data_IF_655778406130
#
_entry.id   IF_655778406130
#
_cell.length_a   1.000
_cell.length_b   1.000
_cell.length_c   1.000
_cell.angle_alpha   90.00
_cell.angle_beta   90.00
_cell.angle_gamma   90.00
#
_symmetry.space_group_name_H-M   'P 1'
#
loop_
_entity.id
_entity.type
_entity.pdbx_description
1 polymer ?
#
# COMPACT_ATOMS: atom_id res chain seq x y z
N UNK A 1 -1.64 6.69 22.84
CA UNK A 1 -1.61 8.13 22.34
C UNK A 1 -2.68 8.29 20.90
N UNK A 2 -3.99 8.95 21.29
CA UNK A 2 -4.67 8.93 19.85
C UNK A 2 -4.10 8.76 18.11
N UNK A 3 -4.23 7.74 17.52
CA UNK A 3 -4.11 8.39 16.12
C UNK A 3 -4.09 9.42 15.64
N UNK A 4 -3.56 10.55 15.22
CA UNK A 4 -3.67 12.03 14.60
C UNK A 4 -3.92 11.70 13.50
N UNK A 5 -4.33 10.53 12.96
CA UNK A 5 -4.78 10.01 11.30
C UNK A 5 -6.45 10.97 10.93
N UNK A 6 -7.20 10.53 11.77
CA UNK A 6 -8.62 11.21 11.38
C UNK A 6 -8.32 12.78 10.98
N UNK A 7 -7.66 13.52 12.27
CA UNK A 7 -7.68 15.20 12.44
C UNK A 7 -6.71 15.24 11.09
N UNK A 8 -5.65 14.51 10.68
CA UNK A 8 -4.84 15.12 9.87
C UNK A 8 -5.44 15.03 8.37
N UNK A 9 -6.27 14.23 7.97
CA UNK A 9 -7.19 13.14 7.01
C UNK A 9 -7.94 15.07 6.26
N UNK A 10 -9.09 15.43 8.08
CA UNK A 10 -9.84 15.83 7.77
C UNK A 10 -9.50 17.15 7.15
N UNK A 11 -8.56 17.49 8.19
CA UNK A 11 -7.73 19.15 7.61
C UNK A 11 -6.62 19.37 6.35
N UNK A 12 -6.27 17.78 5.94
CA UNK A 12 -5.96 17.67 4.60
C UNK A 12 -7.12 18.10 3.89
N UNK A 13 -8.19 17.46 3.62
CA UNK A 13 -9.47 17.20 3.03
C UNK A 13 -10.26 18.80 2.80
N UNK A 14 -10.32 19.15 4.23
CA UNK A 14 -10.62 20.84 3.88
C UNK A 14 -9.76 21.79 3.11
N UNK A 15 -8.58 21.33 2.85
CA UNK A 15 -7.26 22.42 2.76
C UNK A 15 -7.34 21.73 1.12
N UNK A 16 -7.45 20.68 0.37
CA UNK A 16 -7.69 20.69 -0.64
C UNK A 16 -9.27 20.93 -1.45
N UNK A 17 -10.53 21.54 -0.57
CA UNK A 17 -11.73 21.72 -0.91
C UNK A 17 -12.68 20.26 -0.95
N UNK A 18 -12.12 19.49 -0.87
CA UNK A 18 -13.39 18.35 -0.60
C UNK A 18 -14.06 18.73 0.89
N UNK A 19 -15.22 18.22 0.44
CA UNK A 19 -16.59 19.20 1.02
C UNK A 19 -17.27 17.90 1.38
N UNK A 20 -17.41 17.30 2.76
CA UNK A 20 -17.75 16.11 3.39
C UNK A 20 -19.06 16.45 4.09
N UNK A 21 -20.30 15.64 3.68
CA UNK A 21 -21.91 15.84 4.19
C UNK A 21 -21.66 15.85 5.92
N UNK A 22 -22.48 16.96 6.57
CA UNK A 22 -22.05 16.67 8.22
C UNK A 22 -22.90 15.44 8.48
N UNK A 23 -23.60 15.27 7.79
CA UNK A 23 -24.29 14.00 8.19
C UNK A 23 -23.25 12.45 8.33
N UNK A 24 -22.46 12.32 7.14
CA UNK A 24 -21.38 11.19 7.79
C UNK A 24 -20.02 11.65 8.33
N UNK A 25 -19.48 10.64 8.63
CA UNK A 25 -18.41 10.56 9.66
C UNK A 25 -17.30 9.44 9.34
N UNK A 26 -16.06 10.08 9.38
CA UNK A 26 -14.77 9.23 9.07
C UNK A 26 -14.59 8.86 10.54
N UNK A 27 -14.29 7.08 10.72
CA UNK A 27 -14.04 6.47 11.93
C UNK A 27 -13.30 5.68 11.59
N UNK A 28 -12.27 5.55 12.88
CA UNK A 28 -11.09 4.55 13.05
C UNK A 28 -11.91 3.21 13.66
N UNK A 29 -11.35 2.22 13.12
CA UNK A 29 -12.10 1.01 13.77
C UNK A 29 -11.01 -0.05 13.75
N UNK A 30 -10.59 -0.12 15.15
CA UNK A 30 -9.65 -1.23 15.35
C UNK A 30 -10.23 -2.70 15.13
N UNK A 31 -9.87 -3.69 14.00
CA UNK A 31 -10.59 -4.66 14.04
C UNK A 31 -9.33 -5.49 14.72
N UNK A 32 -10.09 -6.09 15.77
CA UNK A 32 -9.51 -7.43 16.76
C UNK A 32 -9.66 -8.26 15.72
N UNK A 33 -8.34 -8.88 14.73
CA UNK A 33 -8.40 -9.84 14.32
C UNK A 33 -9.07 -10.73 14.56
N UNK A 34 -9.70 -12.03 14.17
CA UNK A 34 -10.31 -12.78 14.47
C UNK A 34 -9.64 -14.10 15.35
N UNK A 35 -9.25 -13.94 16.84
CA UNK A 35 -8.72 -15.24 17.31
C UNK A 35 -9.91 -16.18 17.07
N UNK A 36 -9.38 -17.16 16.16
CA UNK A 36 -9.98 -18.67 16.80
C UNK A 36 -9.39 -18.81 17.93
N UNK A 37 -10.59 -18.96 18.65
CA UNK A 37 -10.97 -18.89 20.12
C UNK A 37 -10.27 -18.27 21.23
N UNK A 38 -10.78 -17.95 22.36
CA UNK A 38 -10.62 -16.88 23.68
C UNK A 38 -9.68 -18.87 24.40
N UNK A 39 -8.60 -18.26 24.67
CA UNK A 39 -7.81 -18.71 25.81
C UNK A 39 -7.69 -17.66 26.80
N UNK A 40 -8.75 -18.41 27.88
CA UNK A 40 -8.50 -17.83 29.06
C UNK A 40 -6.50 -18.32 29.70
N UNK A 41 -6.02 -17.64 29.76
CA UNK A 41 -4.53 -18.12 30.81
C UNK A 41 -4.45 -17.03 31.75
N UNK A 42 -4.79 -17.04 32.50
CA UNK A 42 -4.69 -16.87 34.36
C UNK A 42 -3.37 -17.01 33.86
N UNK A 43 -1.84 -16.12 34.24
CA UNK A 43 -0.74 -16.17 34.35
C UNK A 43 0.05 -16.34 33.10
N UNK A 44 0.56 -15.07 32.67
CA UNK A 44 1.76 -14.57 32.37
C UNK A 44 1.97 -12.97 31.76
N UNK A 45 2.63 -12.21 32.41
CA UNK A 45 2.77 -10.76 32.35
C UNK A 45 3.76 -10.67 30.84
N UNK A 46 2.74 -10.70 29.36
CA UNK A 46 3.83 -10.82 28.23
C UNK A 46 2.36 -10.57 27.14
N UNK A 47 2.50 -8.97 26.70
CA UNK A 47 1.63 -8.69 26.17
C UNK A 47 1.99 -8.83 24.75
N UNK A 48 1.12 -10.01 24.25
CA UNK A 48 0.95 -10.49 23.33
C UNK A 48 0.61 -9.36 22.34
N UNK A 49 1.33 -8.21 21.36
CA UNK A 49 0.76 -8.04 20.14
C UNK A 49 -0.33 -8.34 19.33
N UNK A 50 -1.39 -8.42 19.37
CA UNK A 50 -2.49 -8.41 18.29
C UNK A 50 -1.97 -7.62 17.54
N UNK A 51 -1.80 -8.38 16.22
CA UNK A 51 -2.14 -6.46 14.81
C UNK A 51 -3.29 -5.89 15.11
N UNK A 52 -3.80 -4.98 15.88
CA UNK A 52 -4.92 -4.28 15.00
C UNK A 52 -4.34 -3.48 13.95
N UNK A 53 -5.20 -3.86 13.13
CA UNK A 53 -5.61 -3.26 11.73
C UNK A 53 -6.34 -2.20 11.59
N UNK A 54 -5.80 -0.72 11.74
CA UNK A 54 -6.18 0.15 11.92
C UNK A 54 -7.01 0.39 10.85
N UNK A 55 -8.21 0.36 10.29
CA UNK A 55 -9.07 0.51 9.00
C UNK A 55 -9.98 1.79 9.02
N UNK A 56 -9.86 2.75 8.19
CA UNK A 56 -10.98 3.73 8.08
C UNK A 56 -12.20 3.66 7.40
N UNK A 57 -13.39 3.93 7.81
CA UNK A 57 -14.71 3.77 7.76
C UNK A 57 -15.10 4.98 7.37
N UNK A 58 -16.25 4.82 6.91
CA UNK A 58 -17.35 5.70 6.51
C UNK A 58 -18.69 5.60 7.54
N UNK A 59 -19.36 5.97 8.06
CA UNK A 59 -20.72 5.94 8.97
C UNK A 59 -21.49 7.07 8.79
N UNK A 60 -23.06 6.97 8.96
CA UNK A 60 -23.84 7.87 8.94
C UNK A 60 -24.38 7.87 10.29
N UNK A 61 -24.25 9.33 10.92
CA UNK A 61 -24.21 9.96 12.52
C UNK A 61 -25.73 9.91 12.34
N UNK A 62 -26.51 8.42 12.82
CA UNK A 62 -27.32 8.44 13.71
C UNK A 62 -28.89 8.86 12.72
N UNK A 63 -28.42 9.84 11.73
CA UNK A 63 -29.58 10.74 10.96
C UNK A 63 -29.46 10.18 9.62
N UNK A 64 -31.45 10.17 9.64
CA UNK A 64 -31.38 9.52 7.45
C UNK A 64 -30.79 10.43 6.89
N UNK A 65 -30.86 9.91 5.78
CA UNK A 65 -29.92 10.28 4.66
C UNK A 65 -30.90 10.24 3.46
N UNK A 66 -31.37 11.03 2.88
CA UNK A 66 -32.48 11.26 1.61
C UNK A 66 -31.83 11.34 0.76
N UNK A 67 -32.86 10.35 -0.39
CA UNK A 67 -32.05 9.88 -1.41
C UNK A 67 -33.21 11.24 -2.86
N UNK A 68 -32.22 11.49 -3.78
CA UNK A 68 -31.15 11.57 -4.11
C UNK A 68 -30.05 12.56 -3.04
N UNK A 69 -29.00 12.78 -2.69
CA UNK A 69 -28.05 13.40 -2.19
C UNK A 69 -26.93 13.20 -2.32
N UNK A 70 -25.88 14.23 -2.83
CA UNK A 70 -24.73 14.45 -2.48
C UNK A 70 -23.84 13.83 -1.07
N UNK A 71 -23.18 13.16 -0.97
CA UNK A 71 -22.00 12.52 0.55
C UNK A 71 -20.74 13.50 0.55
N UNK A 72 -19.97 13.27 -0.86
CA UNK A 72 -18.83 13.73 -0.41
C UNK A 72 -18.75 14.82 -2.08
N UNK A 73 -18.21 15.98 -1.96
CA UNK A 73 -17.81 16.66 -3.15
C UNK A 73 -15.98 16.62 -3.21
N UNK A 74 -15.72 16.12 -4.43
CA UNK A 74 -14.24 15.82 -4.56
C UNK A 74 -13.46 16.40 -5.59
N UNK A 75 -12.81 17.76 -5.73
CA UNK A 75 -12.07 18.11 -6.42
C UNK A 75 -10.89 17.36 -7.53
N UNK A 76 -11.62 17.35 -8.84
CA UNK A 76 -10.15 16.82 -9.82
C UNK A 76 -8.64 16.99 -8.88
N UNK A 77 -8.34 18.30 -8.98
CA UNK A 77 -7.36 18.23 -8.35
C UNK A 77 -6.35 17.67 -7.35
N UNK A 78 -7.68 17.38 -6.25
CA UNK A 78 -7.22 16.23 -5.13
C UNK A 78 -7.08 15.00 -5.66
N UNK A 79 -7.19 14.64 -6.36
CA UNK A 79 -7.25 13.41 -6.68
C UNK A 79 -5.49 12.69 -7.25
N UNK A 80 -5.64 11.76 -6.73
CA UNK A 80 -3.70 11.23 -6.82
C UNK A 80 -3.98 10.16 -8.10
N UNK A 81 -3.33 10.22 -9.19
CA UNK A 81 -3.05 9.64 -10.58
C UNK A 81 -1.70 9.39 -10.92
N UNK A 82 -1.54 8.94 -11.92
CA UNK A 82 -0.23 8.81 -12.92
C UNK A 82 -0.08 10.79 -13.76
N UNK A 83 -0.74 11.16 -13.67
CA UNK A 83 -0.98 12.68 -14.46
C UNK A 83 -0.48 13.73 -13.43
N UNK A 84 -1.07 13.71 -12.07
CA UNK A 84 -1.45 14.36 -10.88
C UNK A 84 0.18 14.36 -10.10
N UNK A 85 0.85 12.80 -9.83
CA UNK A 85 1.77 12.63 -9.40
C UNK A 85 3.05 13.27 -9.21
N UNK A 86 3.99 13.22 -8.76
CA UNK A 86 5.45 14.37 -8.71
C UNK A 86 6.43 13.51 -9.50
N UNK A 87 6.08 12.55 -10.32
CA UNK A 87 6.91 11.68 -10.95
C UNK A 87 5.57 11.46 -12.45
N UNK A 88 5.06 12.10 -12.74
CA UNK A 88 4.36 12.33 -13.30
C UNK A 88 5.00 12.30 -15.18
N UNK A 89 6.07 12.80 -15.06
CA UNK A 89 6.78 13.01 -16.31
C UNK A 89 7.41 12.08 -17.17
N UNK A 90 7.55 11.24 -15.82
CA UNK A 90 8.33 9.91 -16.20
C UNK A 90 7.74 8.88 -16.05
N UNK A 91 6.11 8.78 -16.35
CA UNK A 91 5.36 7.41 -15.96
C UNK A 91 5.18 8.07 -17.56
N UNK A 92 5.12 6.51 -18.46
CA UNK A 92 4.27 5.95 -19.32
C UNK A 92 2.75 6.36 -19.20
N UNK A 93 2.06 6.68 -20.39
CA UNK A 93 0.59 7.10 -20.15
C UNK A 93 -0.14 5.01 -20.52
N UNK A 94 -0.70 4.97 -19.47
CA UNK A 94 -1.07 3.58 -19.63
C UNK A 94 -2.82 3.38 -19.51
N UNK A 95 -3.92 3.88 -20.48
CA UNK A 95 -4.60 4.21 -20.50
C UNK A 95 -5.98 3.23 -19.63
N UNK A 96 -5.50 1.51 -19.68
CA UNK A 96 -5.91 0.88 -19.05
C UNK A 96 -5.58 -0.75 -18.61
N UNK A 97 -6.38 -1.45 -18.14
CA UNK A 97 -5.56 -2.98 -17.96
C UNK A 97 -4.75 -2.93 -16.75
N UNK A 98 -3.95 -4.12 -16.48
CA UNK A 98 -2.69 -4.28 -15.39
C UNK A 98 -1.87 -3.69 -15.20
N UNK A 99 -1.30 -2.95 -16.31
CA UNK A 99 -0.67 -1.59 -16.67
C UNK A 99 -0.76 -0.45 -16.48
N UNK A 100 -2.11 -0.01 -15.90
CA UNK A 100 -2.75 0.83 -15.47
C UNK A 100 -2.23 1.15 -13.91
N UNK A 101 -2.87 0.13 -13.51
CA UNK A 101 -2.58 -0.69 -12.08
C UNK A 101 -0.99 -0.47 -11.60
N UNK A 102 0.29 -0.89 -12.47
CA UNK A 102 1.19 -1.19 -12.67
C UNK A 102 1.60 0.76 -12.55
N UNK A 103 1.33 1.58 -13.77
CA UNK A 103 1.88 2.85 -13.52
C UNK A 103 1.08 3.46 -12.25
N UNK A 104 -0.55 3.63 -11.88
CA UNK A 104 -0.86 3.96 -11.05
C UNK A 104 0.03 3.52 -9.38
N UNK A 105 0.48 2.34 -9.02
CA UNK A 105 1.53 1.85 -8.39
C UNK A 105 2.33 2.56 -8.06
N UNK A 106 2.98 3.15 -8.66
CA UNK A 106 4.41 3.47 -8.77
C UNK A 106 4.26 5.12 -8.92
N UNK A 107 3.23 5.65 -9.30
CA UNK A 107 2.87 7.18 -8.46
C UNK A 107 2.59 7.15 -7.46
N UNK A 108 1.91 6.24 -6.77
CA UNK A 108 0.89 6.02 -4.99
C UNK A 108 2.64 5.86 -4.61
N UNK A 109 3.29 4.60 -4.79
CA UNK A 109 4.55 4.71 -4.39
C UNK A 109 5.53 5.87 -3.74
N UNK A 110 5.92 6.30 -5.48
CA UNK A 110 6.91 8.11 -5.15
C UNK A 110 5.90 8.64 -4.26
N UNK A 111 5.09 8.69 -4.06
CA UNK A 111 4.25 10.02 -3.11
C UNK A 111 4.78 9.29 -1.48
N UNK A 112 4.44 8.29 -1.70
CA UNK A 112 4.47 7.27 -0.26
C UNK A 112 6.12 7.38 0.34
N UNK A 113 7.36 7.09 -0.62
CA UNK A 113 8.30 7.42 -0.32
C UNK A 113 9.05 9.12 0.06
N UNK A 114 8.16 10.03 -0.48
CA UNK A 114 7.88 11.27 -0.26
C UNK A 114 8.15 11.83 1.31
N UNK A 115 6.94 11.13 1.93
CA UNK A 115 6.27 11.48 3.20
C UNK A 115 5.70 12.80 3.18
N UNK A 116 6.11 13.54 4.11
CA UNK A 116 5.73 14.62 4.56
C UNK A 116 6.05 16.07 3.59
N UNK A 117 6.44 15.42 2.43
CA UNK A 117 7.29 16.02 1.23
C UNK A 117 5.50 15.76 -0.04
N UNK A 118 5.04 14.89 0.27
CA UNK A 118 3.88 14.69 -0.53
C UNK A 118 2.76 15.69 -0.40
N UNK A 119 2.40 16.36 -1.30
CA UNK A 119 0.94 16.96 -1.03
C UNK A 119 -0.40 15.90 -1.11
N UNK A 120 -0.17 14.91 -1.21
CA UNK A 120 -1.50 13.82 -0.39
C UNK A 120 -0.73 13.52 1.19
N UNK A 121 0.05 13.92 1.65
CA UNK A 121 0.37 13.04 2.84
C UNK A 121 -0.36 13.34 3.94
N UNK A 122 -1.42 14.24 4.23
CA UNK A 122 -2.11 13.89 4.93
C UNK A 122 -3.52 12.93 4.78
N UNK A 123 -3.55 12.75 2.95
CA UNK A 123 -4.10 11.10 2.84
C UNK A 123 -3.79 10.20 2.80
N UNK A 124 -2.40 10.34 2.57
CA UNK A 124 -1.66 8.95 2.48
C UNK A 124 -1.18 8.29 4.01
N UNK A 125 -1.63 8.74 4.92
CA UNK A 125 -1.20 8.60 6.41
C UNK A 125 -2.73 8.06 6.33
N UNK A 126 -3.82 8.32 5.94
CA UNK A 126 -5.14 7.39 6.39
C UNK A 126 -5.35 6.00 5.65
N UNK A 127 -4.31 5.68 4.21
CA UNK A 127 -4.32 3.95 4.01
C UNK A 127 -3.86 3.52 4.89
N UNK A 128 -4.12 2.23 5.15
CA UNK A 128 -3.62 1.16 5.99
C UNK A 128 -2.13 0.89 5.40
N UNK A 129 -1.02 0.69 6.55
CA UNK A 129 0.24 0.64 6.28
C UNK A 129 1.02 -0.90 6.15
N UNK A 130 -0.51 -1.72 6.54
CA UNK A 130 0.04 -3.16 5.70
C UNK A 130 -0.46 -3.33 4.77
N UNK A 131 0.19 -4.53 3.72
CA UNK A 131 -0.18 -5.06 2.37
C UNK A 131 -1.96 -5.42 2.92
N UNK A 132 -2.84 -4.96 1.83
CA UNK A 132 -3.74 -5.44 1.72
C UNK A 132 -3.94 -6.82 0.81
N UNK A 133 -5.11 -7.75 1.30
CA UNK A 133 -4.96 -8.74 1.47
C UNK A 133 -5.65 -9.33 -0.04
N UNK A 134 -4.78 -8.86 -1.35
CA UNK A 134 -5.16 -9.20 -2.94
C UNK A 134 -4.65 -10.60 -2.84
N UNK A 135 -5.26 -11.49 -3.69
CA UNK A 135 -5.37 -13.00 -3.91
C UNK A 135 -3.67 -13.11 -4.61
N UNK A 136 -3.67 -11.73 -5.47
CA UNK A 136 -2.29 -12.03 -6.53
C UNK A 136 -0.89 -12.13 -5.43
N UNK A 137 -1.10 -11.81 -3.90
CA UNK A 137 -0.15 -11.54 -3.05
C UNK A 137 -0.10 -12.36 -2.27
N UNK A 138 -1.10 -13.66 -2.00
CA UNK A 138 -1.60 -14.49 -1.03
C UNK A 138 -0.01 -15.69 -1.15
N UNK A 139 0.60 -15.83 0.31
CA UNK A 139 1.95 -16.81 0.68
C UNK A 139 2.86 -16.17 0.08
N UNK A 140 2.91 -14.64 -0.25
CA UNK A 140 4.28 -14.73 -0.83
C UNK A 140 4.95 -13.40 0.84
N UNK A 141 6.09 -14.12 0.89
CA UNK A 141 6.86 -13.26 2.06
C UNK A 141 7.22 -11.51 1.85
N UNK A 142 6.40 -11.01 0.76
CA UNK A 142 6.45 -9.21 0.08
C UNK A 142 5.77 -8.65 1.55
N UNK A 143 5.04 -9.20 2.08
CA UNK A 143 4.56 -8.49 3.14
C UNK A 143 5.22 -8.13 3.95
N UNK A 144 5.97 -6.39 4.50
CA UNK A 144 6.23 -5.97 5.06
C UNK A 144 7.10 -6.70 6.03
N UNK A 145 8.51 -5.88 6.16
CA UNK A 145 9.38 -5.99 7.93
C UNK A 145 10.63 -7.20 8.17
N UNK A 146 11.76 -7.31 7.15
CA UNK A 146 12.76 -7.83 7.67
C UNK A 146 12.29 -9.58 8.18
N UNK A 147 13.50 -10.27 7.72
CA UNK A 147 13.53 -11.76 7.90
C UNK A 147 12.72 -11.71 9.38
N UNK A 148 11.25 -12.77 9.68
CA UNK A 148 11.14 -13.58 10.51
C UNK A 148 12.51 -14.16 11.19
N UNK A 149 12.65 -14.00 12.54
CA UNK A 149 13.67 -13.83 13.50
C UNK A 149 13.14 -15.51 14.04
N UNK A 150 12.34 -16.13 13.87
CA UNK A 150 12.02 -17.39 14.40
C UNK A 150 12.74 -18.78 14.54
N UNK A 151 13.93 -18.58 13.83
CA UNK A 151 15.08 -18.99 14.62
C UNK A 151 16.28 -18.08 15.41
N UNK A 152 16.15 -18.57 16.25
CA UNK A 152 17.29 -18.39 17.55
C UNK A 152 16.54 -18.90 18.82
N UNK A 153 15.88 -19.48 19.15
CA UNK A 153 15.41 -19.73 20.63
C UNK A 153 15.53 -21.75 20.89
N UNK A 154 16.58 -22.41 20.10
CA UNK A 154 16.74 -24.17 20.02
C UNK A 154 17.99 -23.79 20.64
N UNK A 155 18.90 -24.94 21.45
CA UNK A 155 19.98 -24.76 22.26
C UNK A 155 20.46 -26.30 21.42
N UNK A 156 20.06 -26.21 20.48
CA UNK A 156 21.08 -27.27 19.35
C UNK A 156 21.91 -26.30 17.93
N UNK A 157 22.52 -25.45 18.12
CA UNK A 157 23.24 -25.13 16.52
C UNK A 157 24.47 -25.76 16.23
N UNK A 158 23.87 -26.66 15.02
CA UNK A 158 25.51 -27.37 14.27
C UNK A 158 25.85 -26.37 13.45
N UNK A 159 26.78 -26.15 13.29
CA UNK A 159 27.36 -25.34 12.21
C UNK A 159 27.20 -26.10 10.65
N UNK A 160 25.28 -25.23 10.25
CA UNK A 160 25.54 -25.10 8.67
C UNK A 160 25.00 -23.72 8.01
N UNK A 161 26.15 -23.63 7.44
CA UNK A 161 26.04 -22.67 6.07
C UNK A 161 24.88 -22.78 5.63
N UNK A 162 23.65 -22.72 5.51
CA UNK A 162 22.68 -22.31 4.64
C UNK A 162 21.50 -22.01 4.68
N UNK A 163 20.86 -21.36 3.87
CA UNK A 163 20.10 -19.85 3.67
C UNK A 163 18.88 -20.10 5.00
N UNK A 164 18.83 -19.44 5.65
CA UNK A 164 17.44 -18.87 6.83
C UNK A 164 16.36 -18.80 5.93
N UNK A 165 15.54 -19.76 5.68
CA UNK A 165 13.88 -19.41 5.11
C UNK A 165 13.67 -20.10 6.40
N UNK A 166 12.29 -20.20 7.25
CA UNK A 166 11.26 -20.55 8.16
C UNK A 166 10.87 -21.90 7.41
N UNK A 167 11.28 -22.87 8.28
CA UNK A 167 10.29 -23.88 7.83
C UNK A 167 8.94 -23.51 8.00
N UNK A 168 7.84 -23.90 6.77
CA UNK A 168 6.68 -23.16 6.86
C UNK A 168 5.47 -24.49 7.05
N UNK A 169 6.19 -25.37 7.51
CA UNK A 169 5.43 -26.80 7.73
C UNK A 169 4.93 -26.58 9.21
N UNK A 170 5.49 -26.02 10.21
CA UNK A 170 5.14 -26.08 11.55
C UNK A 170 4.34 -24.76 12.03
N UNK A 171 3.27 -24.99 12.47
CA UNK A 171 2.43 -23.61 13.17
C UNK A 171 2.88 -22.69 14.09
N UNK A 172 3.73 -21.99 13.40
CA UNK A 172 4.69 -20.81 14.31
C UNK A 172 3.86 -20.01 15.35
N UNK A 173 4.33 -19.53 16.49
CA UNK A 173 3.38 -18.18 17.02
C UNK A 173 3.67 -17.02 16.77
N UNK A 174 4.19 -16.79 15.21
CA UNK A 174 4.86 -15.93 14.84
C UNK A 174 3.63 -15.21 13.56
N UNK A 175 2.43 -14.20 14.02
CA UNK A 175 2.02 -14.10 13.14
C UNK A 175 2.01 -13.62 11.50
N UNK A 176 3.49 -13.58 11.39
CA UNK A 176 3.84 -12.65 9.91
C UNK A 176 3.92 -14.62 9.18
N UNK A 177 4.27 -15.04 9.86
CA UNK A 177 4.39 -16.69 9.18
C UNK A 177 3.05 -17.51 9.13
N UNK A 178 1.90 -17.16 10.14
CA UNK A 178 0.64 -17.44 10.60
C UNK A 178 -0.06 -16.87 9.20
N UNK A 179 0.04 -15.81 8.52
CA UNK A 179 -0.74 -15.28 6.97
C UNK A 179 -0.04 -15.50 6.25
N UNK A 180 1.53 -16.07 5.88
CA UNK A 180 2.13 -16.23 4.91
C UNK A 180 1.35 -18.15 4.61
N UNK A 181 1.46 -19.01 6.01
CA UNK A 181 0.95 -19.77 5.78
C UNK A 181 -0.26 -20.27 5.73
N UNK A 182 -1.54 -19.17 5.60
CA UNK A 182 -2.73 -19.21 5.63
C UNK A 182 -3.16 -18.54 4.36
N UNK A 183 -2.33 -17.79 3.59
CA UNK A 183 -2.67 -17.58 2.25
C UNK A 183 -2.36 -18.21 1.81
N UNK A 184 -1.09 -19.12 1.83
CA UNK A 184 -0.99 -20.55 0.27
C UNK A 184 -1.79 -21.52 0.94
N UNK A 185 -2.48 -21.53 1.94
CA UNK A 185 -3.77 -22.86 2.34
C UNK A 185 -5.06 -22.18 1.05
N UNK A 186 -5.01 -20.71 1.49
CA UNK A 186 -5.93 -20.04 1.13
C UNK A 186 -6.08 -19.89 -1.02
N UNK A 187 -4.74 -20.07 -1.09
CA UNK A 187 -4.22 -20.05 -2.60
C UNK A 187 -5.00 -21.55 -3.09
N UNK A 188 -4.38 -22.19 -2.25
CA UNK A 188 -4.89 -23.98 -2.63
C UNK A 188 -6.10 -24.16 -2.91
N UNK A 189 -7.02 -23.49 -2.24
CA UNK A 189 -8.68 -23.19 -2.52
C UNK A 189 -9.18 -22.58 -3.40
N UNK A 190 -8.41 -21.98 -4.39
CA UNK A 190 -8.54 -21.52 -5.86
C UNK A 190 -7.78 -22.23 -6.53
N UNK A 191 -7.31 -23.49 -6.67
CA UNK A 191 -6.92 -25.02 -7.24
C UNK A 191 -8.05 -24.71 -8.76
N UNK A 192 -7.99 -24.89 -9.73
CA UNK A 192 -8.95 -25.07 -10.56
C UNK A 192 -10.23 -24.21 -10.75
N UNK A 193 -9.81 -23.29 -10.15
CA UNK A 193 -10.61 -22.10 -10.37
C UNK A 193 -9.95 -21.26 -11.42
N UNK A 194 -10.84 -20.78 -12.08
CA UNK A 194 -10.71 -19.18 -13.45
C UNK A 194 -10.17 -17.98 -12.52
N UNK A 195 -10.29 -17.81 -11.01
CA UNK A 195 -9.57 -17.16 -10.52
C UNK A 195 -7.70 -17.25 -10.28
N UNK A 196 -7.25 -19.00 -10.25
CA UNK A 196 -6.20 -19.32 -10.09
C UNK A 196 -5.40 -19.37 -11.69
N UNK A 197 -6.19 -19.07 -12.57
CA UNK A 197 -6.18 -18.62 -14.20
C UNK A 197 -5.33 -17.32 -14.40
N UNK A 198 -6.50 -16.57 -13.75
CA UNK A 198 -6.39 -15.00 -13.50
C UNK A 198 -4.87 -14.21 -13.13
N UNK A 199 -4.70 -15.07 -11.54
CA UNK A 199 -3.66 -14.72 -10.80
C UNK A 199 -2.64 -15.30 -11.53
N UNK A 200 -2.37 -16.09 -11.95
CA UNK A 200 -1.10 -17.05 -12.34
C UNK A 200 -0.12 -15.72 -13.05
N UNK A 201 1.17 -15.63 -12.88
CA UNK A 201 2.29 -15.11 -13.10
C UNK A 201 2.22 -13.45 -12.92
N UNK A 202 1.03 -13.01 -12.34
CA UNK A 202 0.84 -12.00 -12.20
C UNK A 202 2.03 -10.96 -11.16
N UNK A 203 2.06 -11.97 -9.90
CA UNK A 203 3.14 -11.53 -9.22
C UNK A 203 4.89 -11.46 -9.53
N UNK A 204 5.34 -12.34 -10.15
CA UNK A 204 6.23 -12.28 -11.34
C UNK A 204 6.04 -11.12 -12.44
N UNK A 205 5.25 -10.84 -12.90
CA UNK A 205 4.78 -9.79 -13.78
C UNK A 205 5.04 -8.19 -13.08
N UNK A 206 4.59 -8.21 -11.41
CA UNK A 206 4.56 -7.20 -10.70
C UNK A 206 6.43 -7.40 -9.97
N UNK A 207 6.72 -8.13 -9.84
CA UNK A 207 8.28 -7.83 -9.73
C UNK A 207 9.28 -7.56 -10.77
N UNK A 208 8.40 -7.91 -11.61
CA UNK A 208 9.25 -7.41 -12.99
C UNK A 208 9.40 -6.44 -13.17
N UNK A 209 8.41 -5.89 -13.44
CA UNK A 209 8.04 -4.31 -13.26
C UNK A 209 9.02 -3.43 -12.32
N UNK A 210 9.15 -3.81 -11.35
CA UNK A 210 9.29 -3.13 -10.24
C UNK A 210 10.54 -3.40 -10.60
N UNK A 211 11.66 -4.14 -10.73
CA UNK A 211 13.16 -4.49 -11.17
C UNK A 211 13.23 -3.04 -12.63
N UNK A 212 12.50 -3.25 -13.60
CA UNK A 212 12.90 -2.50 -14.76
C UNK A 212 12.13 -1.35 -14.58
N UNK A 213 11.36 -0.94 -14.38
CA UNK A 213 10.74 0.73 -14.25
C UNK A 213 10.75 0.95 -13.13
N UNK A 214 10.22 0.70 -12.33
CA UNK A 214 10.13 1.57 -10.17
C UNK A 214 11.60 1.66 -10.05
N UNK A 215 11.94 0.62 -9.47
CA UNK A 215 13.45 0.86 -9.32
C UNK A 215 14.60 2.58 -10.14
N UNK A 216 14.48 1.90 -11.63
CA UNK A 216 15.17 2.88 -12.18
C UNK A 216 14.70 4.28 -12.11
N UNK A 217 13.36 4.37 -11.91
CA UNK A 217 12.18 5.44 -12.34
C UNK A 217 12.80 6.08 -11.11
N UNK A 218 12.65 5.81 -9.99
CA UNK A 218 12.17 6.26 -8.83
C UNK A 218 13.94 7.05 -8.45
N UNK A 219 15.12 5.61 -8.53
CA UNK A 219 16.56 6.09 -8.72
C UNK A 219 16.51 7.45 -9.02
N UNK A 220 16.26 7.76 -10.36
CA UNK A 220 16.77 9.10 -11.57
C UNK A 220 16.32 10.25 -10.63
N UNK A 221 14.85 10.24 -10.28
CA UNK A 221 14.25 11.13 -9.38
C UNK A 221 15.42 11.49 -8.07
N UNK A 222 15.29 10.90 -7.33
CA UNK A 222 16.36 10.70 -6.11
C UNK A 222 17.75 11.57 -6.49
N UNK A 223 18.39 11.24 -7.59
CA UNK A 223 19.55 11.19 -8.12
C UNK A 223 19.38 12.52 -8.83
N UNK A 224 19.07 13.64 -9.54
CA UNK A 224 19.13 13.85 -10.78
C UNK A 224 20.34 15.23 -11.28
N UNK A 225 21.57 14.44 -10.31
CA UNK A 225 23.03 15.11 -10.63
C UNK A 225 23.68 14.13 -11.44
N UNK A 226 23.07 13.12 -12.23
CA UNK A 226 24.37 11.85 -12.91
C UNK A 226 24.26 11.96 -14.61
N UNK A 227 22.73 12.75 -15.02
CA UNK A 227 22.49 12.55 -16.47
C UNK A 227 23.11 13.95 -17.12
N UNK A 228 23.80 14.88 -16.73
CA UNK A 228 24.89 15.79 -17.17
C UNK A 228 26.43 15.42 -17.06
N UNK A 229 27.01 14.36 -17.34
CA UNK A 229 28.40 14.51 -17.96
C UNK A 229 28.77 13.34 -18.39
N UNK A 230 28.10 13.82 -19.97
CA UNK A 230 28.43 13.07 -20.87
C UNK A 230 29.55 14.64 -21.64
N UNK A 231 30.44 15.15 -21.33
CA UNK A 231 31.52 15.62 -21.75
C UNK A 231 32.75 15.95 -21.51
N UNK A 232 33.75 14.89 -21.65
CA UNK A 232 35.38 15.09 -21.49
C UNK A 232 36.31 15.20 -20.41
N UNK A 233 36.45 14.29 -20.37
CA UNK A 233 38.37 14.40 -19.18
C UNK A 233 38.46 13.47 -19.00
N UNK A 234 39.96 12.95 -19.02
CA UNK A 234 40.41 11.08 -18.19
C UNK A 234 41.09 11.28 -16.74
N UNK A 235 41.41 10.50 -16.46
CA UNK A 235 41.81 10.49 -15.11
C UNK A 235 42.36 11.62 -13.97
N UNK A 236 41.72 11.13 -13.03
CA UNK A 236 42.46 10.71 -11.18
C UNK A 236 42.23 10.04 -10.45
N UNK A 237 42.91 9.07 -10.03
CA UNK A 237 42.88 8.21 -9.56
C UNK A 237 42.97 8.16 -7.76
N UNK A 238 42.19 8.87 -7.00
CA UNK A 238 42.28 8.50 -5.66
C UNK A 238 40.90 8.91 -4.81
N UNK A 239 40.20 8.52 -4.65
CA UNK A 239 39.21 8.84 -3.48
C UNK A 239 37.76 8.56 -3.34
N UNK A 240 38.04 7.62 -1.61
CA UNK A 240 36.80 7.24 -0.90
C UNK A 240 35.83 7.98 -0.99
N UNK A 241 35.41 8.18 -1.91
CA UNK A 241 33.93 9.29 -2.08
C UNK A 241 32.36 8.43 -1.19
N UNK A 242 32.55 8.68 0.32
CA UNK A 242 31.86 8.27 0.87
C UNK A 242 29.98 8.99 0.31
N UNK A 243 29.08 8.23 -0.37
CA UNK A 243 28.50 8.63 -1.30
C UNK A 243 27.07 9.16 0.44
N UNK A 244 27.38 10.44 0.52
CA UNK A 244 26.32 11.00 1.56
C UNK A 244 25.15 11.00 0.85
N UNK A 245 24.37 9.81 1.56
CA UNK A 245 23.01 10.03 0.86
C UNK A 245 21.60 10.82 1.43
N UNK A 246 21.48 11.66 0.92
CA UNK A 246 20.57 12.57 1.19
C UNK A 246 19.82 11.68 2.55
N UNK A 247 19.58 12.34 3.55
CA UNK A 247 18.74 11.23 4.42
C UNK A 247 17.07 11.11 4.64
N UNK A 248 16.67 11.93 3.86
CA UNK A 248 15.15 12.19 3.50
C UNK A 248 14.91 11.08 2.56
N UNK A 249 15.00 10.36 1.49
CA UNK A 249 14.27 9.07 1.30
C UNK A 249 14.63 7.97 1.96
N UNK A 250 13.44 7.29 1.75
CA UNK A 250 13.14 6.39 2.28
C UNK A 250 13.68 5.27 1.47
N UNK A 251 14.33 4.09 1.65
CA UNK A 251 14.56 3.56 0.69
C UNK A 251 13.92 2.56 -0.15
N UNK A 252 14.25 2.73 -1.22
CA UNK A 252 13.18 1.66 -2.35
C UNK A 252 13.58 -0.27 -1.84
N UNK A 253 12.07 -0.73 -2.44
CA UNK A 253 11.86 -2.37 -1.77
C UNK A 253 10.62 -2.59 -2.83
N UNK A 254 10.38 -3.67 -3.12
CA UNK A 254 9.92 -4.58 -3.63
C UNK A 254 8.59 -4.01 -3.19
N UNK A 255 8.54 -4.63 -1.62
CA UNK A 255 7.69 -4.99 -0.74
C UNK A 255 6.37 -3.18 -0.45
N UNK A 256 7.37 -2.60 -0.44
CA UNK A 256 7.35 -1.01 -0.46
C UNK A 256 6.07 -0.90 -1.48
N UNK A 257 6.76 -1.20 -2.94
CA UNK A 257 5.95 -1.22 -4.08
C UNK A 257 4.21 -2.41 -4.38
N UNK A 258 5.01 -3.21 -3.63
CA UNK A 258 3.46 -4.37 -3.76
C UNK A 258 2.22 -3.73 -2.74
N UNK A 259 3.04 -3.00 -1.51
CA UNK A 259 1.76 -2.58 -0.67
C UNK A 259 1.60 -1.07 -1.45
N UNK A 260 1.77 -0.56 -2.12
CA UNK A 260 1.09 0.41 -3.05
C UNK A 260 0.22 -0.37 -4.14
N UNK A 261 1.00 -1.23 -4.51
CA UNK A 261 0.27 -2.22 -5.86
C UNK A 261 -1.23 -2.62 -5.19
N UNK A 262 -1.09 -3.00 -3.75
CA UNK A 262 -2.24 -3.56 -3.21
C UNK A 262 -3.40 -2.67 -2.93
N UNK A 263 -2.87 -1.50 -2.49
CA UNK A 263 -3.89 -0.31 -2.45
C UNK A 263 -4.76 0.23 -3.68
N UNK A 264 -3.87 0.52 -4.46
CA UNK A 264 -4.15 0.41 -5.91
C UNK A 264 -5.54 -0.62 -6.65
N UNK A 265 -5.27 -1.42 -6.64
CA UNK A 265 -5.76 -2.87 -6.92
C UNK A 265 -7.20 -2.63 -5.91
N UNK A 266 -7.22 -2.72 -4.85
CA UNK A 266 -8.70 -2.15 -4.11
C UNK A 266 -9.29 -1.16 -3.87
N UNK A 267 -8.50 0.26 -4.06
CA UNK A 267 -9.22 1.31 -3.94
C UNK A 267 -9.21 2.14 -5.12
N UNK A 268 -8.73 1.83 -6.51
CA UNK A 268 -8.65 3.08 -7.04
C UNK A 268 -9.73 3.14 -7.96
N UNK A 269 -10.19 3.85 -8.58
CA UNK A 269 -11.36 4.32 -9.12
C UNK A 269 -11.32 5.07 -10.92
N UNK A 270 -12.07 4.64 -11.64
CA UNK A 270 -11.77 5.53 -12.90
C UNK A 270 -12.10 6.51 -12.79
N UNK A 271 -11.54 7.74 -13.24
CA UNK A 271 -12.32 9.11 -12.86
C UNK A 271 -12.36 9.63 -14.44
N UNK A 272 -11.87 9.99 -15.11
CA UNK A 272 -12.00 10.57 -16.31
C UNK A 272 -11.00 10.09 -17.71
N UNK A 273 -10.99 10.43 -18.79
CA UNK A 273 -9.60 10.02 -19.99
C UNK A 273 -8.59 11.16 -19.55
N UNK A 274 -8.58 12.26 -18.36
CA UNK A 274 -7.06 12.53 -18.26
C UNK A 274 -6.38 12.07 -17.48
N UNK A 275 -7.41 11.68 -16.26
CA UNK A 275 -6.30 11.05 -15.32
C UNK A 275 -6.88 9.44 -15.30
N UNK A 276 -7.62 9.11 -15.57
CA UNK A 276 -7.64 7.47 -15.72
C UNK A 276 -8.12 6.94 -14.25
N UNK A 277 -7.56 5.99 -14.14
CA UNK A 277 -7.46 5.20 -13.07
C UNK A 277 -6.61 5.67 -11.92
N UNK A 278 -7.38 5.97 -10.66
CA UNK A 278 -6.79 7.08 -9.84
C UNK A 278 -7.37 6.89 -8.24
N UNK A 279 -6.89 7.15 -7.18
CA UNK A 279 -6.62 7.52 -6.18
C UNK A 279 -7.28 8.47 -5.72
N UNK A 280 -8.69 8.17 -4.85
CA UNK A 280 -10.23 9.10 -4.54
C UNK A 280 -10.01 9.28 -3.29
N UNK A 281 -9.69 10.22 -2.26
CA UNK A 281 -9.59 10.61 -1.19
C UNK A 281 -10.99 10.58 -0.89
N UNK A 282 -11.05 9.56 1.03
CA UNK A 282 -12.87 9.76 1.13
C UNK A 282 -13.29 8.46 0.68
N UNK A 283 -13.51 9.10 -1.17
CA UNK A 283 -14.62 8.06 -1.85
C UNK A 283 -13.45 6.53 -1.41
N UNK A 284 -12.56 6.12 -1.21
CA UNK A 284 -12.09 4.85 -1.12
C UNK A 284 -12.11 4.53 0.01
N UNK A 285 -12.63 5.14 1.08
CA UNK A 285 -12.94 4.70 2.59
C UNK A 285 -14.09 4.12 2.80
N UNK A 286 -15.15 4.19 1.51
CA UNK A 286 -16.51 3.53 1.73
C UNK A 286 -16.40 2.18 1.22
N UNK A 287 -16.58 1.55 2.44
CA UNK A 287 -16.88 -0.45 2.29
C UNK A 287 -17.78 -1.06 0.73
N UNK A 288 -18.02 -1.84 0.32
CA UNK A 288 -18.13 -2.41 -0.88
C UNK A 288 -19.57 -3.16 0.19
N UNK A 289 -20.94 -3.58 -0.32
CA UNK A 289 -21.69 -4.16 -0.06
C UNK A 289 -22.73 -4.51 -0.60
N UNK A 290 -22.91 -5.97 -0.92
CA UNK A 290 -23.66 -6.19 -2.24
C UNK A 290 -25.12 -5.32 -2.59
N UNK A 291 -25.37 -5.07 -1.90
CA UNK A 291 -26.81 -3.81 -1.70
C UNK A 291 -26.38 -2.61 -1.59
N UNK A 292 -25.21 -1.74 -2.60
CA UNK A 292 -24.76 -0.26 -2.27
C UNK A 292 -25.96 0.54 -2.29
N UNK A 293 -25.69 1.32 -1.32
CA UNK A 293 -26.34 2.71 -1.45
C UNK A 293 -25.56 3.98 -1.77
N UNK A 294 -24.41 3.75 -2.57
CA UNK A 294 -23.75 4.82 -3.08
C UNK A 294 -22.96 4.28 -4.19
N UNK A 295 -23.02 5.44 -5.02
CA UNK A 295 -22.35 4.96 -6.17
C UNK A 295 -21.25 6.61 -6.04
N UNK A 296 -19.58 6.43 -7.18
CA UNK A 296 -19.14 7.63 -7.42
C UNK A 296 -19.66 8.14 -8.88
N UNK A 297 -19.74 9.17 -8.96
CA UNK A 297 -19.87 9.86 -10.54
C UNK A 297 -19.54 11.01 -10.46
N UNK A 298 -18.43 10.92 -11.44
CA UNK A 298 -17.97 11.81 -12.22
C UNK A 298 -18.51 13.10 -13.16
N UNK A 299 -18.78 14.10 -12.11
CA UNK A 299 -19.54 15.63 -13.52
C UNK A 299 -18.15 15.73 -14.53
N UNK A 300 -18.98 15.88 -15.39
CA UNK A 300 -17.94 16.73 -16.67
C UNK A 300 -18.05 18.02 -16.74
N UNK A 301 -17.92 19.12 -16.89
CA UNK A 301 -17.85 20.26 -16.38
C UNK A 301 -16.76 20.76 -17.65
#
# INVERSE_FOLDING_TARGET
MSSNRIPSLLAWCSTNGIVIDSRIEVVEHDTVAPSSDPVFDMEENIPRRTSYERCIRVCSRHEYIDFPCTLVHIPKTAVLSTKSCFISPQIAPIPYGHGAHLALALALYGELLRGSESRWFGYLQSLPGETVEIAALWGAPIANLERCICLDTGPMAGDHEDSGTCDISISSNCSRCARVHDGRNAKAWLEVTEAEQELRGLLAEISQYYTDIVEPTLRRVSNPRRTQSANGGPEDASGRDSVTVNPGFKETSLSGFCHAYSLVSSRAFWVDAYHGLSMVPIADAFNHVNENHLHMETLSF
#
